data_IF_478777226268
#
_entry.id   IF_478777226268
#
_cell.length_a   1.000
_cell.length_b   1.000
_cell.length_c   1.000
_cell.angle_alpha   90.00
_cell.angle_beta   90.00
_cell.angle_gamma   90.00
#
_symmetry.space_group_name_H-M   'P 1'
#
loop_
_entity.id
_entity.type
_entity.pdbx_description
1 polymer ?
#
# COMPACT_ATOMS: atom_id res chain seq x y z
N UNK A 1 -18.82 10.58 -19.82
CA UNK A 1 -17.89 9.11 -19.48
C UNK A 1 -16.56 9.96 -18.99
N UNK A 2 -16.12 10.76 -19.36
CA UNK A 2 -15.07 11.57 -18.61
C UNK A 2 -15.79 12.55 -17.77
N UNK A 3 -16.38 13.38 -17.56
CA UNK A 3 -16.75 14.06 -16.85
C UNK A 3 -17.23 13.41 -15.43
N UNK A 4 -18.04 12.21 -15.06
CA UNK A 4 -17.80 11.59 -14.41
C UNK A 4 -17.28 10.93 -13.09
N UNK A 5 -15.83 10.50 -14.26
CA UNK A 5 -14.31 10.10 -13.82
C UNK A 5 -13.95 11.31 -13.01
N UNK A 6 -13.94 12.58 -14.07
CA UNK A 6 -13.18 13.64 -13.17
C UNK A 6 -13.50 14.26 -11.97
N UNK A 7 -15.38 14.40 -11.73
CA UNK A 7 -16.10 14.13 -10.82
C UNK A 7 -15.86 13.24 -10.01
N UNK A 8 -15.42 12.09 -9.89
CA UNK A 8 -14.93 11.13 -8.95
C UNK A 8 -13.86 11.15 -8.11
N UNK A 9 -13.20 12.06 -9.12
CA UNK A 9 -11.67 12.40 -8.51
C UNK A 9 -11.40 12.82 -7.80
N UNK A 10 -12.23 14.11 -8.36
CA UNK A 10 -12.21 15.68 -7.50
C UNK A 10 -12.86 15.40 -6.38
N UNK A 11 -13.93 14.74 -5.99
CA UNK A 11 -14.40 14.04 -5.04
C UNK A 11 -13.73 13.07 -3.67
N UNK A 12 -13.35 12.13 -4.58
CA UNK A 12 -12.17 11.64 -3.50
C UNK A 12 -10.78 12.44 -2.84
N UNK A 13 -10.52 13.65 -4.09
CA UNK A 13 -9.35 14.15 -2.83
C UNK A 13 -10.05 14.97 -1.99
N UNK A 14 -11.05 15.75 -2.06
CA UNK A 14 -11.91 16.38 -1.61
C UNK A 14 -12.05 15.44 0.16
N UNK A 15 -12.60 14.57 -0.08
CA UNK A 15 -12.64 13.25 1.19
C UNK A 15 -11.54 13.38 1.40
N UNK A 16 -10.53 13.31 0.95
CA UNK A 16 -9.09 12.70 1.45
C UNK A 16 -8.70 13.72 2.16
N UNK A 17 -8.56 15.26 1.63
CA UNK A 17 -8.30 16.19 2.55
C UNK A 17 -9.29 16.54 3.39
N UNK A 18 -10.67 16.67 3.16
CA UNK A 18 -11.12 17.03 4.67
C UNK A 18 -10.69 15.39 5.65
N UNK A 19 -10.48 14.18 5.45
CA UNK A 19 -9.77 13.26 6.38
C UNK A 19 -8.59 13.41 7.59
N UNK A 20 -7.84 13.96 6.50
CA UNK A 20 -6.54 14.51 6.78
C UNK A 20 -6.67 15.71 7.52
N UNK A 21 -7.67 16.87 7.36
CA UNK A 21 -7.48 17.81 8.11
C UNK A 21 -8.20 17.74 9.31
N UNK A 22 -9.32 17.10 10.05
CA UNK A 22 -10.03 16.64 10.66
C UNK A 22 -8.84 15.73 11.73
N UNK A 23 -8.01 14.65 11.06
CA UNK A 23 -7.37 14.23 12.22
C UNK A 23 -6.16 15.54 12.68
N UNK A 24 -5.50 16.18 11.82
CA UNK A 24 -4.41 17.46 11.97
C UNK A 24 -5.38 18.18 13.41
N UNK A 25 -6.65 18.51 13.39
CA UNK A 25 -7.40 19.35 14.21
C UNK A 25 -7.29 18.46 15.81
N UNK A 26 -8.24 17.30 15.06
CA UNK A 26 -8.12 16.30 16.38
C UNK A 26 -6.17 16.23 16.97
N UNK A 27 -5.36 16.35 16.62
CA UNK A 27 -3.82 15.92 16.87
C UNK A 27 -3.81 17.27 17.89
N UNK A 28 -4.20 18.22 17.06
CA UNK A 28 -3.58 20.09 17.77
C UNK A 28 -4.62 20.18 18.83
N UNK A 29 -5.63 19.30 18.98
CA UNK A 29 -6.44 19.37 20.51
C UNK A 29 -6.02 18.66 21.30
N UNK A 30 -5.18 17.59 20.68
CA UNK A 30 -4.69 16.74 22.14
C UNK A 30 -5.54 15.49 21.78
N UNK A 31 -6.05 15.23 21.20
CA UNK A 31 -6.84 13.74 20.99
C UNK A 31 -5.72 12.57 20.60
N UNK A 32 -5.69 11.74 20.34
CA UNK A 32 -5.10 10.09 20.35
C UNK A 32 -5.90 9.93 18.75
N UNK A 33 -5.27 9.98 18.06
CA UNK A 33 -5.80 9.19 16.24
C UNK A 33 -5.51 7.99 16.28
N UNK A 34 -6.68 7.08 16.13
CA UNK A 34 -6.56 5.77 16.47
C UNK A 34 -6.65 5.56 14.88
N UNK A 35 -7.15 5.83 13.84
CA UNK A 35 -7.11 5.45 12.91
C UNK A 35 -6.08 5.86 11.62
N UNK A 36 -5.23 4.70 11.19
CA UNK A 36 -4.11 4.79 10.93
C UNK A 36 -4.55 4.94 9.33
N UNK A 37 -5.64 4.19 9.33
CA UNK A 37 -5.70 4.04 7.35
C UNK A 37 -7.08 4.29 7.39
N UNK A 38 -7.40 4.61 6.13
CA UNK A 38 -8.77 4.82 5.44
C UNK A 38 -9.14 4.54 4.02
N UNK A 39 -9.99 3.73 3.97
CA UNK A 39 -10.71 3.26 2.61
C UNK A 39 -11.11 4.40 1.65
N UNK A 40 -10.72 3.90 0.13
CA UNK A 40 -10.87 5.12 -0.42
C UNK A 40 -11.55 4.44 -2.01
N UNK A 41 -13.01 4.46 -2.56
CA UNK A 41 -13.48 3.93 -3.84
C UNK A 41 -12.75 4.81 -5.11
N UNK A 42 -12.49 3.73 -5.63
CA UNK A 42 -11.25 4.24 -6.40
C UNK A 42 -11.34 3.39 -7.83
N UNK A 43 -11.53 4.07 -9.21
CA UNK A 43 -12.06 3.24 -10.53
C UNK A 43 -10.05 3.07 -11.22
N UNK A 44 -10.72 1.16 -11.02
CA UNK A 44 -9.73 0.53 -11.99
C UNK A 44 -9.76 0.78 -13.32
N UNK A 45 -9.07 1.68 -14.16
CA UNK A 45 -9.28 1.61 -15.56
C UNK A 45 -9.55 0.59 -16.95
N UNK A 46 -8.22 -1.04 -15.59
CA UNK A 46 -7.71 -2.28 -16.40
C UNK A 46 -9.18 -2.87 -16.02
N UNK A 47 -9.99 -3.05 -15.14
CA UNK A 47 -10.69 -4.12 -14.62
C UNK A 47 -12.12 -3.34 -14.82
N UNK A 48 -12.01 -1.79 -15.60
CA UNK A 48 -13.65 -1.38 -15.55
C UNK A 48 -14.88 -1.53 -14.21
N UNK A 49 -14.02 -1.20 -13.16
CA UNK A 49 -14.49 -1.48 -11.64
C UNK A 49 -14.16 -0.90 -10.93
N UNK A 50 -15.14 -0.39 -10.41
CA UNK A 50 -14.68 0.22 -8.89
C UNK A 50 -14.31 -0.83 -7.64
N UNK A 51 -13.49 -0.05 -7.05
CA UNK A 51 -12.33 -0.78 -6.24
C UNK A 51 -12.17 0.07 -4.87
N UNK A 52 -12.28 -0.56 -3.72
CA UNK A 52 -12.18 0.28 -2.54
C UNK A 52 -10.53 -0.72 -2.35
N UNK A 53 -9.48 0.85 -2.03
CA UNK A 53 -8.25 0.64 -1.78
C UNK A 53 -8.17 1.34 -0.35
N UNK A 54 -6.86 0.66 0.60
CA UNK A 54 -6.51 1.03 1.39
C UNK A 54 -5.80 2.25 1.65
N UNK A 55 -5.80 3.17 2.22
CA UNK A 55 -4.45 3.78 1.97
C UNK A 55 -4.18 4.54 3.58
N UNK A 56 -3.05 4.45 3.78
CA UNK A 56 -2.20 5.79 5.22
C UNK A 56 -3.17 6.86 5.41
N UNK A 57 -3.82 7.24 6.08
CA UNK A 57 -3.82 8.38 6.47
C UNK A 57 -3.05 9.35 6.93
N UNK A 58 -3.17 10.53 7.34
CA UNK A 58 -2.00 11.27 7.69
C UNK A 58 -1.48 10.84 8.90
N UNK A 59 -2.22 10.35 9.84
CA UNK A 59 -1.67 9.39 11.16
C UNK A 59 -0.91 8.30 11.16
N UNK A 60 -1.19 7.27 10.30
CA UNK A 60 -0.51 6.17 9.55
C UNK A 60 0.55 7.03 8.50
N UNK A 61 0.62 7.68 7.79
CA UNK A 61 1.79 8.04 6.51
C UNK A 61 3.30 8.47 8.00
N UNK A 62 2.64 9.29 8.81
CA UNK A 62 3.29 9.43 10.01
C UNK A 62 4.34 8.63 11.27
N UNK A 63 3.39 7.60 11.43
CA UNK A 63 3.69 6.24 12.05
C UNK A 63 4.40 5.32 11.21
N UNK A 64 4.43 5.28 9.96
CA UNK A 64 4.87 4.67 8.65
C UNK A 64 6.32 5.53 8.27
N UNK A 65 6.92 6.59 8.47
CA UNK A 65 7.84 7.23 7.98
C UNK A 65 8.38 7.13 9.70
N UNK A 66 7.85 7.04 10.59
CA UNK A 66 8.62 7.13 11.82
C UNK A 66 9.55 5.57 11.76
N UNK A 67 8.58 5.06 11.94
CA UNK A 67 9.05 3.34 12.01
C UNK A 67 10.27 3.09 10.76
N UNK A 68 10.25 3.45 9.49
CA UNK A 68 10.91 3.38 8.75
C UNK A 68 12.38 4.09 8.99
N UNK A 69 12.35 5.04 9.79
CA UNK A 69 13.63 5.88 10.16
C UNK A 69 14.18 6.59 8.88
N UNK A 70 15.53 7.28 9.02
CA UNK A 70 15.78 7.77 7.91
C UNK A 70 15.47 8.70 6.59
N UNK A 71 14.34 9.50 7.28
CA UNK A 71 13.78 10.05 6.97
C UNK A 71 13.79 11.65 7.35
N UNK A 72 14.29 12.76 6.59
CA UNK A 72 14.58 13.76 7.15
C UNK A 72 13.48 14.85 6.50
N UNK A 73 12.81 16.04 7.31
CA UNK A 73 12.19 16.96 6.92
C UNK A 73 12.65 17.70 6.81
N UNK A 74 13.19 18.97 5.60
CA UNK A 74 13.61 19.94 5.98
C UNK A 74 12.55 21.44 6.41
N UNK A 75 13.07 22.47 6.75
CA UNK A 75 12.14 23.51 7.04
C UNK A 75 11.25 23.90 5.76
N UNK A 76 10.53 24.47 6.20
CA UNK A 76 9.20 24.35 4.77
C UNK A 76 9.44 26.04 4.42
N UNK A 77 8.96 25.73 3.17
CA UNK A 77 8.73 27.31 2.31
C UNK A 77 7.91 27.28 2.19
N UNK A 78 7.35 28.72 2.76
CA UNK A 78 5.92 29.27 2.78
C UNK A 78 5.87 30.28 1.98
N UNK A 79 5.32 30.63 1.20
CA UNK A 79 4.70 31.56 -0.03
C UNK A 79 3.31 32.14 0.76
N UNK A 80 3.41 33.29 1.33
CA UNK A 80 1.24 33.81 1.52
C UNK A 80 1.33 34.87 0.12
N UNK A 81 0.18 34.18 0.24
CA UNK A 81 -0.61 34.88 -0.88
C UNK A 81 -2.13 35.15 -0.04
N UNK A 82 -2.80 36.30 -1.05
CA UNK A 82 -3.54 36.97 -0.52
C UNK A 82 -5.07 36.28 -0.21
N UNK A 83 -5.49 35.09 -0.69
CA UNK A 83 -6.62 33.94 -0.31
C UNK A 83 -5.67 32.86 0.22
N UNK A 84 -4.72 32.29 -0.13
CA UNK A 84 -4.43 30.90 0.02
C UNK A 84 -3.13 31.27 0.59
N UNK A 85 -2.06 30.12 1.30
CA UNK A 85 -0.80 30.32 1.94
C UNK A 85 -0.36 28.74 1.42
N UNK A 86 0.96 28.56 0.19
CA UNK A 86 1.66 27.58 0.11
C UNK A 86 2.88 27.30 0.42
N UNK A 87 3.03 25.81 1.13
CA UNK A 87 4.08 25.48 1.72
C UNK A 87 4.53 24.41 1.31
N UNK A 88 5.79 24.59 0.63
CA UNK A 88 6.72 23.48 0.27
C UNK A 88 7.26 22.82 1.08
N UNK A 89 7.22 21.26 1.28
CA UNK A 89 8.63 20.67 2.19
C UNK A 89 9.26 19.76 1.33
N UNK A 90 10.98 20.31 1.64
CA UNK A 90 12.02 18.89 1.05
C UNK A 90 11.70 17.76 2.24
N UNK A 91 11.61 16.70 1.56
CA UNK A 91 12.02 15.63 2.05
C UNK A 91 12.92 14.56 1.60
N UNK A 92 14.00 14.08 2.33
CA UNK A 92 15.15 12.94 2.03
C UNK A 92 14.97 11.78 2.46
N UNK A 93 15.13 11.05 1.76
CA UNK A 93 15.69 9.77 2.41
C UNK A 93 16.94 9.15 2.11
N UNK A 94 17.31 9.11 3.33
CA UNK A 94 18.88 9.30 3.47
C UNK A 94 19.51 7.54 3.36
N UNK A 95 18.67 6.72 3.02
CA UNK A 95 18.94 5.07 2.61
C UNK A 95 19.26 5.04 1.38
N UNK A 96 18.31 5.79 0.92
CA UNK A 96 18.03 5.71 -0.63
C UNK A 96 18.74 7.17 -1.41
N UNK A 97 19.27 7.97 -0.67
CA UNK A 97 19.55 8.98 -1.22
C UNK A 97 19.20 10.26 -2.17
N UNK A 98 17.63 10.12 -2.28
CA UNK A 98 17.02 10.75 -2.55
C UNK A 98 15.77 11.78 -2.45
N UNK A 99 15.64 12.71 -2.92
CA UNK A 99 14.98 13.85 -1.99
C UNK A 99 13.56 14.12 -3.09
N UNK A 100 12.97 14.63 -2.42
CA UNK A 100 11.34 14.70 -2.81
C UNK A 100 10.74 16.09 -2.55
N UNK A 101 9.98 16.74 -2.46
CA UNK A 101 8.76 18.07 -2.72
C UNK A 101 7.87 17.63 -2.38
N UNK A 102 6.99 17.86 -0.93
CA UNK A 102 5.79 18.26 -1.17
C UNK A 102 5.31 19.19 -1.33
N UNK A 103 4.10 19.49 -1.45
CA UNK A 103 3.48 21.10 -2.08
C UNK A 103 2.38 20.75 -1.69
N UNK A 104 1.34 22.29 -0.71
CA UNK A 104 0.46 22.48 -0.90
C UNK A 104 -0.14 23.76 -1.03
N UNK A 105 -1.23 23.87 -1.48
CA UNK A 105 -1.79 25.19 -1.27
C UNK A 105 -3.37 25.04 0.00
N UNK A 106 -3.20 25.47 1.13
CA UNK A 106 -4.40 25.98 2.23
C UNK A 106 -5.23 27.35 1.91
N UNK A 107 -6.52 27.38 2.07
CA UNK A 107 -7.36 28.29 1.63
C UNK A 107 -6.65 29.31 2.96
N UNK A 108 -7.14 30.65 3.26
CA UNK A 108 -7.23 31.27 4.30
C UNK A 108 -8.76 31.01 5.17
N UNK A 109 -9.38 30.35 4.40
CA UNK A 109 -10.51 31.05 5.04
C UNK A 109 -11.28 29.03 5.11
N UNK A 110 -11.93 28.47 6.12
CA UNK A 110 -12.63 27.29 6.05
C UNK A 110 -14.11 27.69 5.72
N UNK A 111 -14.60 26.39 5.55
CA UNK A 111 -16.42 26.36 5.52
C UNK A 111 -16.53 25.94 7.10
N UNK A 112 -17.76 26.51 7.39
CA UNK A 112 -18.41 26.12 9.21
C UNK A 112 -19.34 26.02 8.47
N UNK A 113 -19.74 24.73 9.27
CA UNK A 113 -21.48 24.36 9.01
C UNK A 113 -22.09 25.40 10.29
N UNK A 114 -23.12 25.82 9.87
CA UNK A 114 -23.78 26.38 10.74
C UNK A 114 -24.76 25.20 11.95
N UNK A 115 -24.58 24.93 12.84
CA UNK A 115 -25.48 23.95 13.44
C UNK A 115 -26.72 24.95 14.38
N UNK A 116 -28.08 24.50 14.18
CA UNK A 116 -29.16 24.83 14.93
C UNK A 116 -28.36 24.43 16.85
N UNK A 117 -28.26 25.28 17.33
CA UNK A 117 -27.86 24.95 18.88
C UNK A 117 -29.24 24.03 19.70
N UNK A 118 -30.31 23.91 18.98
CA UNK A 118 -31.46 23.55 19.73
C UNK A 118 -31.69 22.15 19.22
N UNK A 119 -31.71 21.85 17.63
CA UNK A 119 -31.85 20.49 16.79
C UNK A 119 -30.18 19.71 16.72
N UNK A 120 -29.20 20.48 16.65
CA UNK A 120 -28.19 20.02 16.24
C UNK A 120 -28.07 19.63 14.62
N UNK A 121 -29.38 20.12 14.12
CA UNK A 121 -28.87 20.29 12.20
C UNK A 121 -28.52 21.22 11.79
N UNK A 122 -28.27 20.79 10.45
CA UNK A 122 -26.87 21.78 9.74
C UNK A 122 -28.59 22.69 8.99
N UNK A 123 -27.91 24.06 9.44
CA UNK A 123 -28.97 25.32 8.95
C UNK A 123 -28.87 25.52 7.87
N UNK A 124 -27.34 25.34 7.62
CA UNK A 124 -26.85 26.44 6.61
C UNK A 124 -24.60 26.12 6.83
N UNK A 125 -24.25 27.46 5.98
CA UNK A 125 -22.97 27.58 5.99
C UNK A 125 -22.61 28.38 5.57
N UNK A 126 -21.12 29.39 6.73
CA UNK A 126 -20.66 30.27 6.20
C UNK A 126 -18.97 30.26 5.86
N UNK A 127 -18.47 30.80 5.94
CA UNK A 127 -16.69 30.75 5.55
C UNK A 127 -16.43 32.03 6.67
N UNK A 128 -15.32 31.46 7.81
CA UNK A 128 -14.31 32.18 8.40
C UNK A 128 -12.72 31.81 8.65
N UNK A 129 -12.32 33.23 9.06
CA UNK A 129 -11.30 32.72 8.56
C UNK A 129 -10.38 31.75 9.48
N UNK A 130 -9.28 30.47 9.19
CA UNK A 130 -8.52 29.35 9.31
C UNK A 130 -8.15 29.87 10.68
N UNK A 131 -7.88 29.51 11.90
CA UNK A 131 -6.86 30.42 12.71
C UNK A 131 -5.91 28.88 12.68
N UNK A 132 -5.61 27.70 12.16
CA UNK A 132 -5.11 26.57 12.02
C UNK A 132 -5.02 26.72 10.24
N UNK A 133 -4.95 27.77 9.92
CA UNK A 133 -4.44 27.43 8.15
C UNK A 133 -2.85 26.78 8.22
N UNK A 134 -1.90 27.51 8.67
CA UNK A 134 -0.51 26.99 8.45
C UNK A 134 -0.47 26.09 8.66
N UNK A 135 -0.81 25.32 10.55
CA UNK A 135 -0.61 23.76 10.63
C UNK A 135 -1.54 23.07 9.52
N UNK A 136 -2.59 23.46 9.22
CA UNK A 136 -3.04 22.38 8.56
C UNK A 136 -2.48 22.28 7.08
N UNK A 137 -1.60 23.19 6.51
CA UNK A 137 -1.16 23.37 4.81
C UNK A 137 0.07 22.44 5.53
N UNK A 138 0.80 22.75 6.94
CA UNK A 138 2.54 22.62 7.24
C UNK A 138 2.17 21.06 6.89
N UNK A 139 0.99 20.56 7.88
CA UNK A 139 0.79 18.88 7.95
C UNK A 139 0.40 18.05 6.29
N UNK A 140 -0.49 18.39 5.99
CA UNK A 140 -0.63 18.36 4.47
C UNK A 140 0.59 18.27 3.72
N UNK A 141 1.63 19.29 3.81
CA UNK A 141 2.75 19.63 2.74
C UNK A 141 3.76 17.88 3.57
N UNK A 142 3.97 18.04 4.75
CA UNK A 142 4.75 16.75 5.39
C UNK A 142 4.42 15.91 4.54
N UNK A 143 2.57 15.31 4.90
CA UNK A 143 2.36 14.16 4.73
C UNK A 143 2.38 13.76 2.95
N UNK A 144 2.15 14.77 1.99
CA UNK A 144 2.63 14.53 0.76
C UNK A 144 4.21 14.58 0.64
N UNK A 145 5.02 15.00 1.30
CA UNK A 145 6.36 14.59 1.03
C UNK A 145 7.07 13.47 1.37
N UNK A 146 6.11 12.72 2.91
CA UNK A 146 6.70 11.58 3.41
C UNK A 146 6.03 10.81 2.18
N UNK A 147 5.08 10.72 2.09
CA UNK A 147 4.26 9.54 1.10
C UNK A 147 5.08 9.31 -0.25
N UNK A 148 5.48 10.29 -0.66
CA UNK A 148 6.44 9.98 -1.29
C UNK A 148 7.82 9.36 -1.90
N UNK A 149 8.08 9.60 -0.23
CA UNK A 149 9.34 8.88 0.44
C UNK A 149 9.14 7.71 0.99
N UNK A 150 7.78 6.93 1.09
CA UNK A 150 7.40 5.95 1.69
C UNK A 150 7.48 4.82 0.27
N UNK A 151 8.13 3.76 0.25
CA UNK A 151 7.91 2.61 -1.09
C UNK A 151 6.97 2.33 -0.70
N UNK A 152 5.90 1.69 -1.84
CA UNK A 152 4.76 1.57 -2.01
C UNK A 152 4.51 0.10 -1.34
N UNK A 153 5.63 -0.87 -1.27
CA UNK A 153 5.84 -2.30 -1.24
C UNK A 153 5.74 -1.51 1.05
N UNK A 154 6.59 -0.91 1.08
CA UNK A 154 6.86 -0.79 2.51
C UNK A 154 5.19 -0.19 3.29
N UNK A 155 4.32 0.37 2.80
CA UNK A 155 3.52 1.03 3.12
C UNK A 155 1.91 -0.13 2.78
N UNK A 156 2.54 -0.38 1.57
CA UNK A 156 1.52 -2.26 2.11
C UNK A 156 1.75 -3.24 3.15
N UNK A 157 2.61 -3.06 3.26
CA UNK A 157 2.85 -4.19 4.45
C UNK A 157 2.66 -3.39 5.68
N UNK A 158 2.83 -2.14 5.73
CA UNK A 158 1.88 -1.08 7.18
C UNK A 158 0.34 -1.48 7.36
N UNK A 159 -0.05 -1.10 5.80
CA UNK A 159 -1.11 -1.06 5.98
C UNK A 159 -2.29 -2.80 6.58
N UNK A 160 -1.03 -3.61 6.13
CA UNK A 160 -1.90 -4.83 6.18
C UNK A 160 -1.63 -5.21 7.82
N UNK A 161 -0.58 -4.97 8.17
CA UNK A 161 -0.13 -4.82 9.65
C UNK A 161 -1.32 -3.57 10.78
N UNK A 162 -1.75 -2.41 10.13
CA UNK A 162 -2.85 -1.76 10.73
C UNK A 162 -4.21 -2.20 10.92
N UNK A 163 -4.75 -3.37 9.68
CA UNK A 163 -5.71 -3.54 9.42
C UNK A 163 -6.19 -5.08 10.20
N UNK A 164 -4.63 -5.12 10.74
CA UNK A 164 -4.92 -6.76 11.75
C UNK A 164 -4.88 -6.46 12.82
N UNK A 165 -4.45 -4.83 13.34
CA UNK A 165 -4.51 -4.62 14.50
C UNK A 165 -6.05 -3.89 14.96
N UNK A 166 -6.20 -3.43 13.82
CA UNK A 166 -7.66 -3.05 14.48
C UNK A 166 -8.70 -3.87 14.31
N UNK A 167 -8.58 -5.00 14.26
CA UNK A 167 -9.72 -6.29 14.10
C UNK A 167 -10.67 -6.48 12.97
N UNK A 168 -9.96 -5.28 12.02
CA UNK A 168 -11.17 -4.64 10.55
C UNK A 168 -10.55 -6.14 9.79
N UNK A 169 -9.34 -6.90 10.17
CA UNK A 169 -8.32 -7.90 9.29
C UNK A 169 -9.14 -8.88 7.65
N UNK A 170 -10.25 -8.27 7.77
CA UNK A 170 -11.07 -8.85 6.67
C UNK A 170 -11.47 -7.50 5.68
N UNK A 171 -11.04 -7.04 4.68
CA UNK A 171 -11.25 -6.00 3.46
C UNK A 171 -10.22 -5.84 3.20
N UNK A 172 -9.50 -6.49 2.67
CA UNK A 172 -8.64 -5.88 1.27
C UNK A 172 -8.50 -7.11 0.50
N UNK A 173 -9.48 -6.84 -0.81
CA UNK A 173 -9.12 -8.01 -1.60
C UNK A 173 -7.62 -7.94 -2.49
N UNK A 174 -6.86 -8.43 -2.22
CA UNK A 174 -5.22 -8.51 -2.33
C UNK A 174 -5.34 -8.26 -3.91
N UNK A 175 -4.71 -7.23 -4.13
CA UNK A 175 -3.74 -6.75 -5.67
C UNK A 175 -2.76 -8.08 -5.77
N UNK A 176 -3.22 -9.11 -6.66
CA UNK A 176 -1.98 -9.94 -6.63
C UNK A 176 -0.80 -9.97 -5.73
N UNK A 177 -0.73 -10.41 -4.47
CA UNK A 177 0.19 -11.20 -4.01
C UNK A 177 1.24 -11.95 -4.42
N UNK A 178 2.74 -11.33 -4.98
CA UNK A 178 3.53 -11.88 -4.92
C UNK A 178 3.75 -13.15 -3.54
N UNK A 179 3.32 -14.79 -3.94
CA UNK A 179 3.60 -15.37 -2.70
C UNK A 179 4.39 -15.73 -2.03
N UNK A 180 4.69 -15.41 -0.60
CA UNK A 180 5.83 -15.88 -0.12
C UNK A 180 6.30 -17.07 -0.57
N UNK A 181 7.71 -17.18 -0.59
CA UNK A 181 8.60 -18.26 -0.92
C UNK A 181 7.83 -19.71 -0.22
N UNK A 182 7.65 -20.93 -0.09
CA UNK A 182 7.19 -21.72 0.61
C UNK A 182 7.93 -21.82 2.16
N UNK A 183 7.34 -21.72 3.19
CA UNK A 183 8.41 -22.24 4.66
C UNK A 183 8.62 -23.73 4.17
N UNK A 184 10.20 -23.78 5.05
CA UNK A 184 10.72 -25.31 5.40
C UNK A 184 9.18 -26.15 5.37
N UNK A 185 8.78 -25.59 6.58
CA UNK A 185 7.74 -26.58 7.11
C UNK A 185 6.66 -27.14 6.14
N UNK A 186 6.19 -26.24 4.74
CA UNK A 186 5.47 -26.90 4.04
C UNK A 186 6.05 -28.21 2.77
N UNK A 187 7.21 -27.71 2.81
CA UNK A 187 7.62 -28.98 1.83
C UNK A 187 7.73 -30.27 2.60
N UNK A 188 7.62 -31.12 1.62
CA UNK A 188 6.89 -32.65 1.84
C UNK A 188 8.31 -33.28 1.89
N UNK A 189 8.28 -33.91 2.88
CA UNK A 189 9.71 -35.12 3.06
C UNK A 189 10.55 -35.58 2.10
N UNK A 190 11.56 -35.94 1.28
CA UNK A 190 12.24 -36.35 0.50
C UNK A 190 11.58 -37.21 -0.29
N UNK A 191 11.16 -38.65 0.60
CA UNK A 191 10.79 -39.79 0.50
C UNK A 191 9.16 -39.80 -0.67
N UNK A 192 8.50 -38.57 -0.29
CA UNK A 192 7.60 -37.55 -1.17
C UNK A 192 7.84 -37.51 -2.68
N UNK A 193 8.96 -37.10 -2.77
CA UNK A 193 9.70 -36.74 -4.08
C UNK A 193 10.13 -37.73 -4.82
N UNK A 194 10.49 -38.55 -4.02
CA UNK A 194 11.29 -40.12 -4.72
C UNK A 194 10.28 -41.00 -5.47
N UNK A 195 9.13 -40.86 -5.14
CA UNK A 195 8.13 -41.40 -5.16
C UNK A 195 7.57 -41.28 -7.21
N UNK A 196 8.18 -39.84 -7.24
CA UNK A 196 7.72 -39.15 -8.25
C UNK A 196 8.05 -39.77 -9.57
N UNK A 197 7.96 -40.49 -10.57
CA UNK A 197 8.30 -41.20 -12.12
C UNK A 197 8.14 -40.50 -12.77
N UNK A 198 8.95 -40.56 -14.16
CA UNK A 198 8.67 -40.07 -15.15
C UNK A 198 7.56 -39.97 -16.22
N UNK A 199 7.35 -40.96 -16.02
CA UNK A 199 5.64 -41.41 -16.27
C UNK A 199 4.66 -40.57 -15.67
N UNK A 200 4.33 -40.16 -14.40
CA UNK A 200 4.17 -39.13 -13.86
C UNK A 200 3.65 -37.65 -14.58
N UNK A 201 5.10 -37.20 -14.99
CA UNK A 201 4.94 -35.96 -15.25
C UNK A 201 5.04 -35.73 -17.24
N UNK A 202 4.25 -36.83 -17.94
CA UNK A 202 4.58 -36.49 -18.83
C UNK A 202 4.63 -34.65 -20.10
N UNK A 203 3.88 -33.89 -18.87
CA UNK A 203 3.93 -32.71 -19.49
C UNK A 203 4.19 -31.47 -18.50
N UNK A 204 3.77 -30.38 -18.43
CA UNK A 204 4.12 -29.14 -17.40
C UNK A 204 2.54 -29.19 -16.92
N UNK A 205 1.43 -29.21 -17.33
CA UNK A 205 0.23 -29.48 -16.39
C UNK A 205 0.37 -30.40 -15.70
N UNK A 206 1.04 -31.52 -15.86
CA UNK A 206 0.94 -32.62 -14.82
C UNK A 206 1.88 -32.14 -13.41
N UNK A 207 3.28 -31.63 -14.52
CA UNK A 207 3.84 -31.66 -12.83
C UNK A 207 3.82 -30.01 -12.35
N UNK A 208 2.84 -29.09 -12.47
CA UNK A 208 2.12 -28.14 -12.01
C UNK A 208 1.33 -28.57 -10.58
N UNK A 209 0.55 -29.38 -10.50
CA UNK A 209 0.19 -29.76 -9.20
C UNK A 209 0.94 -30.78 -8.49
N UNK A 210 1.53 -31.82 -9.09
CA UNK A 210 2.61 -32.15 -7.98
C UNK A 210 3.31 -31.00 -7.74
N UNK A 211 4.15 -30.21 -7.89
CA UNK A 211 5.12 -29.81 -7.15
C UNK A 211 3.86 -28.33 -6.53
N UNK A 212 2.77 -28.53 -6.35
CA UNK A 212 1.86 -27.50 -5.63
C UNK A 212 1.65 -28.79 -4.60
N UNK A 213 1.21 -30.13 -4.37
CA UNK A 213 1.60 -30.87 -3.48
C UNK A 213 2.60 -31.01 -2.65
N UNK A 214 3.95 -31.20 -3.73
CA UNK A 214 5.09 -31.42 -2.70
C UNK A 214 5.39 -30.43 -2.16
N UNK A 215 5.17 -29.17 -2.67
CA UNK A 215 5.41 -27.88 -1.94
C UNK A 215 4.91 -26.92 -1.71
N UNK A 216 3.50 -26.61 -2.33
CA UNK A 216 2.84 -25.81 -2.17
C UNK A 216 3.47 -24.34 -2.78
N UNK A 217 4.67 -24.52 -3.95
CA UNK A 217 4.41 -23.78 -4.69
C UNK A 217 3.66 -23.62 -5.85
N UNK A 218 3.04 -22.35 -6.08
CA UNK A 218 2.47 -21.87 -7.38
C UNK A 218 2.85 -21.81 -8.28
N UNK A 219 2.34 -22.50 -9.74
CA UNK A 219 3.02 -22.69 -11.02
C UNK A 219 3.65 -21.36 -11.84
N UNK A 220 3.03 -20.00 -11.08
CA UNK A 220 4.11 -18.96 -11.51
C UNK A 220 5.46 -18.91 -10.67
N UNK A 221 5.29 -19.29 -9.56
CA UNK A 221 6.98 -19.38 -8.62
C UNK A 221 7.58 -20.61 -9.02
N UNK A 222 7.25 -22.06 -9.60
CA UNK A 222 7.70 -22.97 -10.11
C UNK A 222 8.39 -22.33 -11.41
N UNK A 223 8.25 -21.54 -12.24
CA UNK A 223 8.58 -21.56 -13.67
C UNK A 223 9.66 -19.82 -13.45
N UNK A 224 9.43 -19.24 -12.35
CA UNK A 224 10.74 -18.29 -12.07
C UNK A 224 11.31 -18.90 -11.59
N UNK A 225 11.31 -20.17 -10.77
CA UNK A 225 12.20 -20.97 -9.98
C UNK A 225 13.22 -21.73 -11.17
N UNK A 226 12.72 -21.83 -11.96
CA UNK A 226 13.11 -22.50 -13.60
C UNK A 226 13.84 -21.57 -14.37
N UNK A 227 13.75 -20.19 -13.88
CA UNK A 227 14.67 -19.20 -14.60
C UNK A 227 13.58 -18.03 -15.71
N UNK A 228 12.76 -18.59 -15.68
CA UNK A 228 11.59 -18.53 -16.83
C UNK A 228 10.02 -17.86 -16.62
N UNK A 229 9.45 -17.19 -17.39
CA UNK A 229 8.49 -15.99 -16.55
C UNK A 229 7.27 -17.13 -17.10
N UNK A 230 7.27 -17.47 -18.12
CA UNK A 230 5.88 -18.94 -18.53
C UNK A 230 6.33 -19.93 -19.05
N UNK A 231 5.00 -20.55 -19.29
CA UNK A 231 5.33 -22.34 -19.43
C UNK A 231 5.72 -22.02 -21.07
N UNK A 232 5.47 -21.41 -22.29
CA UNK A 232 5.86 -21.28 -23.54
C UNK A 232 7.25 -20.52 -23.18
N UNK A 233 7.75 -20.31 -22.01
CA UNK A 233 9.32 -19.97 -22.78
C UNK A 233 10.37 -21.35 -21.73
N UNK A 234 9.51 -22.56 -21.59
CA UNK A 234 10.50 -23.53 -21.32
C UNK A 234 11.61 -24.30 -22.27
N UNK A 235 12.49 -24.49 -22.16
CA UNK A 235 13.57 -25.47 -22.90
C UNK A 235 13.86 -26.90 -22.32
N UNK A 236 13.69 -26.81 -21.28
CA UNK A 236 13.27 -27.79 -20.35
C UNK A 236 12.23 -28.80 -20.54
N UNK A 237 13.03 -30.30 -20.33
CA UNK A 237 11.73 -31.55 -20.37
C UNK A 237 11.26 -31.36 -19.08
N UNK A 238 9.49 -31.41 -19.10
CA UNK A 238 8.86 -31.82 -17.72
C UNK A 238 9.63 -32.25 -16.87
N UNK A 239 10.24 -33.55 -16.93
CA UNK A 239 10.55 -34.17 -16.14
C UNK A 239 12.36 -33.60 -15.32
N UNK A 240 13.12 -33.19 -16.52
CA UNK A 240 13.99 -32.39 -16.14
C UNK A 240 13.71 -31.22 -14.89
N UNK A 241 12.71 -30.38 -15.34
CA UNK A 241 11.91 -29.73 -14.53
C UNK A 241 12.15 -29.76 -13.32
N UNK A 242 11.02 -30.83 -13.07
CA UNK A 242 11.19 -31.79 -11.78
C UNK A 242 12.36 -32.19 -10.88
N UNK A 243 12.97 -32.55 -11.35
CA UNK A 243 14.61 -32.90 -11.00
C UNK A 243 15.28 -31.60 -10.20
N UNK A 244 15.42 -30.58 -11.15
CA UNK A 244 15.85 -29.32 -11.14
C UNK A 244 15.03 -28.84 -9.90
N UNK A 245 13.92 -29.02 -9.21
CA UNK A 245 13.12 -28.37 -8.39
C UNK A 245 13.39 -29.36 -7.03
N UNK A 246 13.22 -30.66 -7.45
CA UNK A 246 13.79 -31.30 -6.30
C UNK A 246 14.99 -31.13 -6.06
N UNK A 247 16.05 -30.94 -6.50
CA UNK A 247 17.24 -30.84 -5.81
C UNK A 247 17.34 -29.04 -5.53
N UNK A 248 16.92 -28.26 -5.61
CA UNK A 248 16.34 -26.86 -4.74
C UNK A 248 15.97 -26.46 -3.84
N UNK A 249 14.79 -27.59 -3.88
CA UNK A 249 14.03 -27.36 -2.50
C UNK A 249 14.41 -28.98 -1.14
N UNK A 250 15.14 -29.92 -1.87
CA UNK A 250 15.88 -30.72 -0.85
C UNK A 250 17.12 -30.98 -1.64
N UNK A 251 18.50 -30.30 -1.25
CA UNK A 251 19.25 -30.69 -1.84
C UNK A 251 19.65 -32.13 -1.18
N UNK A 252 20.50 -33.02 -1.83
CA UNK A 252 20.76 -34.04 -1.29
C UNK A 252 21.97 -33.63 0.10
N UNK A 253 22.00 -34.30 0.81
CA UNK A 253 22.81 -34.02 2.53
C UNK A 253 24.29 -33.82 2.12
N UNK A 254 24.82 -32.80 2.06
CA UNK A 254 26.20 -32.25 2.12
C UNK A 254 26.71 -33.79 3.52
N UNK A 255 27.35 -34.68 2.70
CA UNK A 255 28.26 -35.75 2.91
C UNK A 255 29.52 -34.58 3.81
N UNK A 256 28.97 -34.17 5.40
CA UNK A 256 29.80 -34.07 6.21
C UNK A 256 29.26 -33.74 7.85
#
# INVERSE_FOLDING_TARGET
MTDEMDSLMLKQIAEIEQRDESQVLAELAGELIEDMIYTVETYDRRQRKKIHKARLSWAGTKEVARSRGNLVLAEPVVTDLDATIRIMVKATDLTRNFTVFGGCQQPRKMKINDVDPDTGEITGHHFEDDAYCFQKGLSKCQRNALTLCIPADYAAKCIDRFLKATGKGKQLTPGTQKAKPPTKSQIKPLEEWNKITEDMVPDYPSLEPIIWNLSKMQPADMYQELGVTSRADMTIAPFGAFLTLKERFHPRDQEE
#
